data_IF_670196535850
#
_entry.id   IF_670196535850
#
_cell.length_a   1.000
_cell.length_b   1.000
_cell.length_c   1.000
_cell.angle_alpha   90.00
_cell.angle_beta   90.00
_cell.angle_gamma   90.00
#
_symmetry.space_group_name_H-M   'P 1'
#
loop_
_entity.id
_entity.type
_entity.pdbx_description
1 polymer ?
#
# COMPACT_ATOMS: atom_id res chain seq x y z
N UNK A 1 17.89 -11.94 24.84
CA UNK A 1 16.53 -12.00 24.47
C UNK A 1 15.73 -10.29 24.85
N UNK A 2 15.45 -10.24 23.59
CA UNK A 2 14.66 -9.13 23.82
C UNK A 2 13.20 -8.88 24.14
N UNK A 3 12.04 -8.00 24.08
CA UNK A 3 10.89 -7.94 24.34
C UNK A 3 10.24 -8.67 23.48
N UNK A 4 9.31 -9.22 24.14
CA UNK A 4 8.10 -10.39 23.26
C UNK A 4 6.53 -9.61 23.83
N UNK A 5 6.15 -9.97 22.86
CA UNK A 5 4.96 -9.17 22.46
C UNK A 5 3.95 -10.44 23.70
N UNK A 6 3.38 -9.85 24.94
CA UNK A 6 2.44 -10.15 25.97
C UNK A 6 1.18 -11.52 25.42
N UNK A 7 0.53 -10.89 24.00
CA UNK A 7 -0.56 -11.35 23.45
C UNK A 7 -0.70 -11.30 22.18
N UNK A 8 -1.36 -11.92 21.43
CA UNK A 8 -1.52 -11.64 19.95
C UNK A 8 -2.43 -10.61 19.42
N UNK A 9 -2.06 -10.13 18.77
CA UNK A 9 -2.43 -8.77 18.14
C UNK A 9 -4.28 -8.73 17.56
N UNK A 10 -4.96 -8.04 18.09
CA UNK A 10 -6.34 -8.17 17.38
C UNK A 10 -6.12 -7.97 16.01
N UNK A 11 -7.05 -8.67 15.18
CA UNK A 11 -7.42 -8.41 13.62
C UNK A 11 -7.60 -7.04 12.92
N UNK A 12 -8.37 -6.61 14.00
CA UNK A 12 -9.13 -5.20 13.73
C UNK A 12 -8.25 -4.26 14.20
N UNK A 13 -7.40 -3.95 14.70
CA UNK A 13 -6.06 -3.25 15.33
C UNK A 13 -4.82 -4.03 13.83
N UNK A 14 -4.86 -5.03 13.71
CA UNK A 14 -3.91 -5.33 12.17
C UNK A 14 -4.10 -4.34 11.29
N UNK A 15 -5.60 -4.43 10.96
CA UNK A 15 -5.80 -3.57 9.71
C UNK A 15 -6.29 -2.26 9.80
N UNK A 16 -6.17 -1.89 10.82
CA UNK A 16 -5.83 -0.06 11.20
C UNK A 16 -4.53 0.19 10.97
N UNK A 17 -3.70 -0.25 11.41
CA UNK A 17 -2.16 -0.64 11.44
C UNK A 17 -1.72 -0.47 9.86
N UNK A 18 -2.61 -1.59 8.71
CA UNK A 18 -2.24 -1.56 7.44
C UNK A 18 -2.52 -0.79 6.60
N UNK A 19 -3.50 0.04 7.40
CA UNK A 19 -4.52 0.84 6.06
C UNK A 19 -3.80 1.94 5.48
N UNK A 20 -2.95 2.35 6.12
CA UNK A 20 -1.68 3.35 5.28
C UNK A 20 -1.01 2.81 4.06
N UNK A 21 -1.11 1.33 4.07
CA UNK A 21 -0.15 0.19 2.84
C UNK A 21 -0.66 0.64 1.77
N UNK A 22 -1.50 1.20 1.24
CA UNK A 22 -2.39 1.30 0.23
C UNK A 22 -1.36 2.05 -0.94
N UNK A 23 -1.17 1.29 -1.76
CA UNK A 23 -0.37 1.45 -3.21
C UNK A 23 -1.01 2.56 -3.78
N UNK A 24 0.05 3.70 -4.43
CA UNK A 24 -0.67 4.69 -5.27
C UNK A 24 -0.38 4.08 -6.53
N UNK A 25 -1.63 4.18 -7.80
CA UNK A 25 -0.94 3.79 -8.97
C UNK A 25 -0.32 4.75 -9.86
N UNK A 26 0.53 4.80 -10.30
CA UNK A 26 1.21 5.66 -11.32
C UNK A 26 0.35 6.81 -12.16
N UNK A 27 0.66 7.92 -12.02
CA UNK A 27 -0.34 8.86 -12.94
C UNK A 27 0.84 8.41 -14.72
N UNK A 28 -0.67 8.40 -15.35
CA UNK A 28 -0.41 7.74 -16.73
C UNK A 28 -0.86 8.55 -17.83
N UNK A 29 0.02 9.19 -18.61
CA UNK A 29 -0.70 10.45 -19.54
C UNK A 29 -0.61 9.96 -20.91
N UNK A 30 -1.33 9.91 -21.87
CA UNK A 30 -1.50 9.71 -23.14
C UNK A 30 -0.48 9.99 -24.01
N UNK A 31 0.22 8.93 -25.06
CA UNK A 31 0.95 9.49 -25.74
C UNK A 31 0.34 10.15 -27.11
N UNK A 32 0.35 11.40 -27.32
CA UNK A 32 0.21 12.36 -28.66
C UNK A 32 0.41 11.71 -29.93
N UNK A 33 1.75 10.85 -30.07
CA UNK A 33 1.92 10.22 -31.37
C UNK A 33 1.19 8.68 -31.65
N UNK A 34 0.76 7.95 -31.02
CA UNK A 34 1.03 6.66 -30.91
C UNK A 34 -0.58 5.88 -29.66
N UNK A 35 -1.18 7.35 -29.05
CA UNK A 35 -2.18 6.87 -27.76
C UNK A 35 -1.91 5.93 -26.88
N UNK A 36 -0.62 5.56 -26.67
CA UNK A 36 -0.34 4.30 -25.25
C UNK A 36 -0.60 4.84 -24.32
N UNK A 37 -0.85 4.51 -23.37
CA UNK A 37 -0.39 5.15 -21.87
C UNK A 37 0.89 4.81 -21.32
N UNK A 38 1.56 6.10 -21.40
CA UNK A 38 3.07 6.53 -20.87
C UNK A 38 2.98 7.26 -19.53
N UNK A 39 3.81 6.57 -19.12
CA UNK A 39 4.33 7.52 -17.47
C UNK A 39 5.46 9.04 -17.98
#
# INVERSE_FOLDING_TARGET
MGPLPKRKYAKARQGERRQHLKLSPPPLDECPQCHSAKL
#
